data_IF_440196161596
#
_entry.id   IF_440196161596
#
_cell.length_a   1.000
_cell.length_b   1.000
_cell.length_c   1.000
_cell.angle_alpha   90.00
_cell.angle_beta   90.00
_cell.angle_gamma   90.00
#
_symmetry.space_group_name_H-M   'P 1'
#
loop_
_entity.id
_entity.type
_entity.pdbx_description
1 polymer ?
#
# COMPACT_ATOMS: atom_id res chain seq x y z
N UNK A 1 23.20 26.97 65.52
CA UNK A 1 21.95 27.76 64.61
C UNK A 1 22.28 26.28 63.61
N UNK A 2 21.38 25.21 63.14
CA UNK A 2 21.41 24.33 62.50
C UNK A 2 19.70 24.48 61.77
N UNK A 3 20.52 24.74 60.47
CA UNK A 3 19.54 25.16 59.31
C UNK A 3 19.72 24.04 57.86
N UNK A 4 19.00 23.09 57.93
CA UNK A 4 18.63 22.44 56.74
C UNK A 4 19.36 22.28 55.82
N UNK A 5 20.29 21.08 56.08
CA UNK A 5 20.50 20.24 54.35
C UNK A 5 19.38 19.63 53.48
N UNK A 6 18.81 20.33 53.30
CA UNK A 6 17.24 19.61 52.75
C UNK A 6 17.59 18.97 51.13
N UNK A 7 17.55 17.39 51.32
CA UNK A 7 16.89 16.41 50.84
C UNK A 7 16.79 16.64 49.22
N UNK A 8 17.65 15.81 48.42
CA UNK A 8 17.14 15.59 47.06
C UNK A 8 15.88 14.79 46.74
N UNK A 9 15.58 15.22 45.82
CA UNK A 9 13.84 15.15 45.26
C UNK A 9 13.25 15.70 44.24
N UNK A 10 13.40 16.10 43.37
CA UNK A 10 13.01 16.10 41.75
C UNK A 10 13.56 15.05 40.84
N UNK A 11 13.20 13.85 41.40
CA UNK A 11 13.14 12.85 40.28
C UNK A 11 12.31 13.66 39.35
N UNK A 12 13.17 13.90 37.60
CA UNK A 12 12.14 14.45 36.90
C UNK A 12 11.58 14.01 35.72
N UNK A 13 11.07 12.15 36.91
CA UNK A 13 10.31 11.09 36.20
C UNK A 13 9.89 10.04 36.96
N UNK A 14 8.44 9.84 36.82
CA UNK A 14 7.84 9.64 37.89
C UNK A 14 8.19 7.57 37.44
N UNK A 15 8.89 7.86 37.23
CA UNK A 15 9.52 5.99 36.83
C UNK A 15 11.16 6.15 37.60
N UNK A 16 11.62 4.54 37.72
CA UNK A 16 12.69 4.82 37.78
C UNK A 16 13.84 4.28 36.84
N UNK A 17 14.68 5.28 36.92
CA UNK A 17 15.27 5.72 35.74
C UNK A 17 16.46 4.71 35.47
N UNK A 18 17.11 3.78 36.63
CA UNK A 18 17.87 2.74 36.71
C UNK A 18 17.66 1.80 36.35
N UNK A 19 16.23 1.42 36.53
CA UNK A 19 15.58 -0.21 35.63
C UNK A 19 15.30 0.15 34.25
N UNK A 20 15.27 1.44 33.78
CA UNK A 20 15.43 1.31 32.51
C UNK A 20 16.70 1.43 31.62
N UNK A 21 18.09 1.81 32.37
CA UNK A 21 19.54 1.17 32.63
C UNK A 21 19.98 2.06 32.12
N UNK A 22 19.76 3.56 32.55
CA UNK A 22 20.16 4.85 33.08
C UNK A 22 20.77 5.01 34.09
N UNK A 23 22.33 4.70 34.64
CA UNK A 23 22.82 5.20 35.51
C UNK A 23 22.77 6.72 36.40
N UNK A 24 22.74 6.80 37.82
CA UNK A 24 22.52 8.05 37.85
C UNK A 24 23.20 9.25 37.72
N UNK A 25 22.69 9.95 36.55
CA UNK A 25 23.78 11.08 36.11
C UNK A 25 24.38 10.59 34.38
N UNK A 26 24.13 9.30 33.80
CA UNK A 26 24.36 9.18 32.36
C UNK A 26 24.11 10.07 31.69
N UNK A 27 24.15 10.52 30.51
CA UNK A 27 23.57 11.23 29.78
C UNK A 27 22.18 10.16 29.18
N UNK A 28 21.55 11.35 29.27
CA UNK A 28 19.98 10.97 28.92
C UNK A 28 20.07 11.47 27.60
N UNK A 29 19.03 10.89 26.36
CA UNK A 29 18.70 11.34 25.08
C UNK A 29 18.85 12.35 25.03
N UNK A 30 18.99 13.24 24.09
CA UNK A 30 18.62 14.51 24.01
C UNK A 30 17.61 15.06 23.97
N UNK A 31 17.21 16.00 24.21
CA UNK A 31 15.58 16.97 24.11
C UNK A 31 15.39 17.25 22.76
N UNK A 32 14.81 16.58 21.55
CA UNK A 32 14.58 17.22 20.35
C UNK A 32 13.74 18.80 20.97
N UNK A 33 14.52 19.52 20.03
CA UNK A 33 13.64 20.91 20.07
C UNK A 33 12.98 21.11 19.37
N UNK A 34 13.01 20.54 18.04
CA UNK A 34 11.84 20.68 16.99
C UNK A 34 11.71 19.19 16.14
N UNK A 35 10.33 19.06 15.91
CA UNK A 35 10.11 17.90 15.07
C UNK A 35 11.02 17.76 13.78
N UNK A 36 11.13 16.64 13.76
CA UNK A 36 11.82 16.21 12.33
C UNK A 36 11.08 16.10 11.22
N UNK A 37 11.81 16.87 10.16
CA UNK A 37 10.73 17.15 8.72
C UNK A 37 10.29 15.61 8.10
N UNK A 38 9.04 16.36 7.45
CA UNK A 38 8.52 15.61 6.53
C UNK A 38 9.01 14.56 5.85
N UNK A 39 9.92 14.78 5.12
CA UNK A 39 11.01 13.95 4.47
C UNK A 39 12.18 14.03 4.69
N UNK A 40 12.76 13.39 5.42
CA UNK A 40 13.88 12.76 5.86
C UNK A 40 14.98 12.96 4.76
N UNK A 41 16.36 13.10 4.70
CA UNK A 41 16.93 12.84 3.79
C UNK A 41 17.31 11.03 3.57
N UNK A 42 17.06 10.29 2.68
CA UNK A 42 17.68 9.36 2.40
C UNK A 42 19.19 9.37 1.90
N UNK A 43 19.90 8.34 2.60
CA UNK A 43 21.23 7.91 2.41
C UNK A 43 21.90 7.47 0.92
N UNK A 44 20.98 6.80 0.14
CA UNK A 44 20.64 6.29 -1.19
C UNK A 44 19.90 7.14 -2.00
N UNK A 45 20.18 7.55 -3.43
CA UNK A 45 19.18 7.78 -4.66
C UNK A 45 19.13 6.87 -5.28
N UNK A 46 17.84 6.87 -5.75
CA UNK A 46 16.83 5.94 -6.72
C UNK A 46 17.84 5.69 -8.19
N UNK A 47 17.87 4.64 -8.57
CA UNK A 47 18.80 4.17 -10.16
C UNK A 47 18.42 5.04 -11.07
N UNK A 48 19.31 5.67 -11.73
CA UNK A 48 18.93 6.32 -12.89
C UNK A 48 18.11 5.50 -14.05
N UNK A 49 17.35 5.89 -14.78
CA UNK A 49 16.64 5.07 -15.81
C UNK A 49 17.33 4.77 -16.77
N UNK A 50 17.43 4.16 -17.56
CA UNK A 50 18.15 3.98 -19.19
C UNK A 50 17.10 4.08 -20.07
N UNK A 51 17.45 5.11 -20.59
CA UNK A 51 16.39 5.71 -22.18
C UNK A 51 16.65 4.93 -23.13
N UNK A 52 17.71 4.49 -23.78
CA UNK A 52 17.81 4.11 -25.14
C UNK A 52 16.72 2.72 -25.30
N UNK A 53 16.83 1.77 -24.61
CA UNK A 53 16.33 0.89 -24.89
C UNK A 53 14.99 0.35 -24.18
N UNK A 54 14.27 1.75 -23.43
CA UNK A 54 13.12 1.57 -23.04
C UNK A 54 11.98 2.46 -23.87
N UNK A 55 12.63 3.45 -24.71
CA UNK A 55 11.82 4.49 -25.28
C UNK A 55 10.73 3.41 -26.25
N UNK A 56 10.93 2.37 -26.64
CA UNK A 56 9.96 1.76 -27.42
C UNK A 56 8.86 1.19 -26.66
N UNK A 57 8.88 0.58 -25.44
CA UNK A 57 8.11 0.15 -24.29
C UNK A 57 7.39 0.74 -23.50
N UNK A 58 8.33 2.57 -23.80
CA UNK A 58 7.39 3.20 -22.89
C UNK A 58 6.65 4.06 -23.74
N UNK A 59 6.47 4.59 -25.32
CA UNK A 59 5.35 4.38 -25.98
C UNK A 59 4.65 3.44 -26.23
N UNK A 60 4.91 2.67 -26.37
CA UNK A 60 3.80 1.16 -26.14
C UNK A 60 3.28 1.08 -24.71
N UNK A 61 3.38 1.32 -23.85
CA UNK A 61 2.99 1.46 -22.57
C UNK A 61 1.81 3.03 -22.87
N UNK A 62 1.80 3.98 -23.07
CA UNK A 62 1.09 4.94 -23.16
C UNK A 62 0.18 4.51 -24.43
N UNK A 63 0.30 4.08 -25.61
CA UNK A 63 -0.63 3.58 -26.56
C UNK A 63 -1.48 2.34 -25.83
N UNK A 64 -1.20 1.42 -25.27
CA UNK A 64 -2.17 0.60 -24.42
C UNK A 64 -2.93 1.09 -23.67
N UNK A 65 -2.57 2.11 -23.25
CA UNK A 65 -2.55 3.00 -21.96
C UNK A 65 -4.40 3.78 -22.43
N UNK A 66 -4.13 4.28 -24.12
CA UNK A 66 -5.29 4.87 -24.89
C UNK A 66 -6.35 3.76 -25.37
N UNK A 67 -5.63 3.26 -26.41
CA UNK A 67 -6.50 2.12 -26.38
C UNK A 67 -7.24 0.56 -25.51
N UNK A 68 -6.95 0.67 -24.02
CA UNK A 68 -7.58 0.17 -23.12
C UNK A 68 -8.62 0.62 -22.77
N UNK A 69 -8.38 2.07 -22.79
CA UNK A 69 -9.96 3.38 -22.30
C UNK A 69 -11.09 2.66 -23.57
N UNK A 70 -10.70 3.00 -24.79
CA UNK A 70 -11.55 2.41 -26.08
C UNK A 70 -12.30 1.53 -26.04
N UNK A 71 -11.26 0.36 -25.55
CA UNK A 71 -12.16 -0.81 -25.37
C UNK A 71 -13.05 -1.24 -24.57
N UNK A 72 -14.04 -2.16 -25.32
CA UNK A 72 -15.41 -1.85 -24.05
C UNK A 72 -14.73 -2.82 -22.88
N UNK A 73 -14.10 -3.43 -22.77
CA UNK A 73 -13.84 -4.16 -21.04
C UNK A 73 -13.59 -2.91 -20.22
N UNK A 74 -13.57 -1.70 -20.64
CA UNK A 74 -13.00 -0.48 -19.89
C UNK A 74 -14.88 -0.39 -19.07
N UNK A 75 -14.98 -0.67 -17.98
CA UNK A 75 -16.63 -0.40 -17.66
C UNK A 75 -16.46 1.08 -16.87
N UNK A 76 -16.78 2.02 -17.74
CA UNK A 76 -17.17 3.71 -17.12
C UNK A 76 -18.21 2.99 -16.34
N UNK A 77 -18.00 4.25 -15.37
CA UNK A 77 -18.61 4.47 -13.95
C UNK A 77 -19.67 5.10 -14.15
N UNK A 78 -21.39 4.40 -14.61
CA UNK A 78 -22.84 4.71 -14.53
C UNK A 78 -22.69 6.32 -13.89
N UNK A 79 -23.05 7.31 -14.43
CA UNK A 79 -23.54 8.62 -14.50
C UNK A 79 -24.98 8.59 -13.43
N UNK A 80 -24.65 8.91 -12.20
CA UNK A 80 -25.68 8.95 -11.68
C UNK A 80 -26.34 10.47 -11.45
N UNK A 81 -27.17 10.85 -12.39
CA UNK A 81 -28.11 12.09 -12.35
C UNK A 81 -27.87 13.32 -12.69
N UNK A 82 -28.12 13.40 -14.32
CA UNK A 82 -28.52 14.65 -15.04
C UNK A 82 -30.04 14.76 -15.03
N UNK A 83 -30.17 15.09 -13.46
CA UNK A 83 -31.76 15.63 -13.16
C UNK A 83 -31.71 17.25 -13.84
N UNK A 84 -31.57 17.35 -15.59
CA UNK A 84 -31.44 18.57 -15.44
C UNK A 84 -32.26 18.79 -17.02
N UNK A 85 -33.89 18.39 -17.19
CA UNK A 85 -34.56 18.21 -18.35
C UNK A 85 -34.25 19.44 -19.40
N UNK A 86 -33.20 19.71 -19.97
CA UNK A 86 -33.50 21.28 -20.52
C UNK A 86 -33.49 20.42 -22.23
N UNK A 87 -34.45 20.55 -23.23
CA UNK A 87 -34.94 20.49 -24.32
C UNK A 87 -33.65 20.52 -25.03
N UNK A 88 -33.15 19.04 -25.92
CA UNK A 88 -32.37 18.67 -26.90
C UNK A 88 -30.80 18.46 -26.93
N UNK A 89 -30.12 17.40 -27.10
CA UNK A 89 -30.04 17.15 -28.15
C UNK A 89 -30.46 15.85 -28.90
N UNK A 90 -31.23 16.27 -29.91
CA UNK A 90 -31.44 15.33 -31.14
C UNK A 90 -30.69 14.62 -31.80
N UNK A 91 -29.73 14.80 -31.43
CA UNK A 91 -28.03 14.17 -31.92
C UNK A 91 -27.06 13.68 -31.03
N UNK A 92 -28.26 12.66 -30.32
CA UNK A 92 -26.93 11.77 -29.44
C UNK A 92 -26.80 10.65 -30.68
N UNK A 93 -25.03 10.46 -30.87
CA UNK A 93 -25.12 9.35 -31.93
C UNK A 93 -25.26 8.49 -31.36
N UNK A 94 -26.17 7.44 -31.83
CA UNK A 94 -25.76 5.60 -32.14
C UNK A 94 -24.51 5.30 -32.01
N UNK A 95 -23.98 4.82 -30.41
CA UNK A 95 -22.68 4.07 -30.43
C UNK A 95 -23.57 2.90 -29.91
N UNK A 96 -24.37 2.29 -30.44
CA UNK A 96 -24.23 1.03 -29.89
C UNK A 96 -23.08 0.38 -29.83
N UNK A 97 -21.91 0.53 -28.50
CA UNK A 97 -20.93 -0.07 -28.37
C UNK A 97 -21.62 -1.60 -28.19
N UNK A 98 -20.51 -2.34 -28.86
CA UNK A 98 -20.31 -4.01 -29.27
C UNK A 98 -20.31 -4.40 -27.61
N UNK A 99 -21.35 -4.74 -27.77
CA UNK A 99 -21.33 -5.20 -26.31
C UNK A 99 -20.45 -6.86 -25.97
N UNK A 100 -19.39 -6.82 -25.58
CA UNK A 100 -18.75 -8.04 -25.58
C UNK A 100 -19.79 -9.39 -24.85
N UNK A 101 -20.26 -9.93 -25.66
CA UNK A 101 -21.18 -11.28 -25.13
C UNK A 101 -19.63 -12.46 -24.60
N UNK A 102 -19.84 -12.53 -23.28
CA UNK A 102 -18.88 -13.24 -22.89
C UNK A 102 -19.47 -14.69 -22.53
N UNK A 103 -19.03 -15.66 -23.51
CA UNK A 103 -19.40 -17.25 -23.33
C UNK A 103 -20.00 -17.16 -21.88
N UNK A 104 -20.90 -17.45 -21.18
CA UNK A 104 -21.51 -17.73 -20.07
C UNK A 104 -20.80 -19.23 -19.33
N UNK A 105 -20.72 -20.38 -20.16
CA UNK A 105 -20.60 -21.59 -19.75
C UNK A 105 -18.63 -21.25 -19.13
N UNK A 106 -17.79 -20.82 -20.03
CA UNK A 106 -16.68 -20.30 -19.97
C UNK A 106 -15.91 -19.49 -18.34
N UNK A 107 -17.12 -18.94 -18.10
CA UNK A 107 -16.94 -17.47 -17.08
C UNK A 107 -16.91 -18.80 -15.74
N UNK A 108 -17.97 -19.28 -15.49
CA UNK A 108 -18.39 -20.22 -14.35
C UNK A 108 -17.16 -21.24 -14.57
N UNK A 109 -16.41 -21.77 -15.60
CA UNK A 109 -15.11 -23.01 -15.93
C UNK A 109 -13.87 -22.11 -15.01
N UNK A 110 -13.73 -20.73 -15.66
CA UNK A 110 -12.45 -20.77 -15.26
C UNK A 110 -12.47 -19.95 -13.75
N UNK A 111 -13.71 -19.51 -13.13
CA UNK A 111 -13.94 -19.31 -11.72
C UNK A 111 -13.89 -20.51 -10.63
N UNK A 112 -14.38 -21.46 -11.48
CA UNK A 112 -14.07 -23.10 -10.85
C UNK A 112 -12.39 -23.55 -10.73
N UNK A 113 -11.97 -23.31 -12.00
CA UNK A 113 -10.43 -23.56 -12.02
C UNK A 113 -9.33 -22.30 -11.05
N UNK A 114 -9.94 -21.40 -10.89
CA UNK A 114 -9.39 -20.30 -10.67
C UNK A 114 -9.59 -20.84 -8.88
N UNK A 115 -10.74 -20.79 -8.43
CA UNK A 115 -10.91 -21.20 -6.64
C UNK A 115 -10.64 -22.63 -6.65
N UNK A 116 -10.15 -23.73 -7.43
CA UNK A 116 -9.67 -24.77 -7.84
C UNK A 116 -8.24 -24.86 -7.42
N UNK A 117 -7.34 -23.71 -8.21
CA UNK A 117 -6.04 -23.57 -8.05
C UNK A 117 -5.54 -22.69 -6.84
N UNK A 118 -6.41 -22.07 -6.32
CA UNK A 118 -6.45 -20.98 -4.96
C UNK A 118 -6.39 -22.00 -4.13
N UNK A 119 -7.51 -22.92 -4.00
CA UNK A 119 -7.46 -24.17 -2.79
C UNK A 119 -6.67 -24.99 -2.67
N UNK A 120 -5.61 -25.54 -4.39
CA UNK A 120 -4.43 -26.19 -4.22
C UNK A 120 -3.60 -26.14 -3.68
N UNK A 121 -3.13 -24.40 -4.12
CA UNK A 121 -1.75 -23.54 -3.74
C UNK A 121 -2.10 -23.48 -1.95
N UNK A 122 -3.08 -23.23 -1.76
CA UNK A 122 -3.72 -23.54 0.02
C UNK A 122 -3.47 -24.39 0.95
N UNK A 123 -3.74 -25.60 0.15
CA UNK A 123 -3.69 -27.23 0.54
C UNK A 123 -2.14 -27.43 0.74
N UNK A 124 -1.31 -27.40 -0.83
CA UNK A 124 0.01 -27.25 -0.37
C UNK A 124 1.02 -26.48 -0.18
N UNK A 125 0.77 -25.13 0.73
CA UNK A 125 1.23 -24.38 1.12
C UNK A 125 1.29 -24.32 2.75
N UNK A 126 0.34 -25.45 3.20
CA UNK A 126 0.55 -25.70 4.97
C UNK A 126 1.93 -25.72 5.27
N UNK A 127 2.15 -24.60 6.03
CA UNK A 127 3.70 -25.25 6.59
C UNK A 127 3.74 -26.03 7.65
N UNK A 128 4.41 -26.97 7.47
CA UNK A 128 4.80 -27.98 8.67
C UNK A 128 5.52 -27.70 9.73
N UNK A 129 4.44 -27.30 10.51
CA UNK A 129 5.21 -26.58 11.94
C UNK A 129 6.35 -28.20 12.63
N UNK A 130 7.02 -27.69 12.83
CA UNK A 130 8.02 -28.37 13.45
C UNK A 130 7.53 -29.68 13.92
N UNK A 131 8.53 -30.58 14.26
CA UNK A 131 9.03 -31.29 15.24
C UNK A 131 10.44 -31.78 15.02
N UNK A 132 11.17 -30.61 15.83
CA UNK A 132 12.52 -30.75 16.00
C UNK A 132 12.27 -31.62 17.51
N UNK A 133 13.01 -32.65 17.21
CA UNK A 133 13.67 -33.65 18.21
C UNK A 133 14.92 -33.55 18.30
N UNK A 134 15.25 -32.83 19.14
CA UNK A 134 16.80 -33.40 19.88
C UNK A 134 16.72 -34.40 21.28
N UNK A 135 17.41 -35.13 20.11
CA UNK A 135 17.70 -36.63 21.03
C UNK A 135 18.87 -37.10 20.38
N UNK A 136 19.90 -36.58 21.36
CA UNK A 136 21.50 -37.52 21.29
C UNK A 136 22.43 -38.07 20.52
#
# INVERSE_FOLDING_TARGET
MAGNKGRGGCAAYTFNIEAVGFSKGEKLPYVVLKPPPLFPDADYKSVALKTEDEEYILALKQELRETMKIMPYFIETPEEGQDIERLLPVHGPWVEDPCFITQKGDILKNNLLYISKCLHERILNVPQAGSDKNLS
#
